data_IF_092156343357
#
_entry.id   IF_092156343357
#
_cell.length_a   1.000
_cell.length_b   1.000
_cell.length_c   1.000
_cell.angle_alpha   90.00
_cell.angle_beta   90.00
_cell.angle_gamma   90.00
#
_symmetry.space_group_name_H-M   'P 1'
#
loop_
_entity.id
_entity.type
_entity.pdbx_description
1 polymer ?
#
# COMPACT_ATOMS: atom_id res chain seq x y z
N UNK A 1 1.12 -50.30 -2.28
CA UNK A 1 1.20 -48.63 -2.85
C UNK A 1 0.16 -48.39 -3.66
N UNK A 2 -0.63 -48.05 -3.20
CA UNK A 2 -1.96 -47.70 -3.90
C UNK A 2 -1.72 -45.93 -4.26
N UNK A 3 -1.81 -46.21 -5.96
CA UNK A 3 -1.65 -44.75 -6.96
C UNK A 3 -2.52 -44.17 -6.26
N UNK A 4 -1.79 -42.74 -5.32
CA UNK A 4 -2.77 -41.31 -5.33
C UNK A 4 -3.05 -41.18 -6.66
N UNK A 5 -4.67 -40.64 -6.59
CA UNK A 5 -5.18 -39.93 -7.65
C UNK A 5 -4.36 -38.96 -8.40
N UNK A 6 -3.84 -39.11 -9.27
CA UNK A 6 -2.70 -37.79 -9.75
C UNK A 6 -3.60 -37.26 -10.50
N UNK A 7 -3.42 -35.53 -9.97
CA UNK A 7 -3.91 -34.71 -10.62
C UNK A 7 -2.57 -34.68 -11.97
N UNK A 8 -3.76 -35.06 -13.37
CA UNK A 8 -3.11 -34.78 -14.32
C UNK A 8 -2.55 -33.25 -14.81
N UNK A 9 -3.49 -32.50 -14.52
CA UNK A 9 -3.11 -31.11 -14.69
C UNK A 9 -1.59 -30.52 -14.35
N UNK A 10 -0.83 -29.96 -15.53
CA UNK A 10 0.32 -29.14 -15.51
C UNK A 10 0.24 -27.75 -15.06
N UNK A 11 0.92 -27.12 -14.53
CA UNK A 11 0.85 -26.02 -14.05
C UNK A 11 1.87 -25.47 -14.75
N UNK A 12 2.46 -23.77 -15.25
CA UNK A 12 3.68 -23.20 -15.51
C UNK A 12 3.72 -22.14 -14.65
N UNK A 13 5.55 -21.72 -14.93
CA UNK A 13 5.86 -20.64 -13.94
C UNK A 13 4.98 -19.21 -14.36
N UNK A 14 4.45 -18.82 -15.19
CA UNK A 14 3.46 -17.92 -15.08
C UNK A 14 2.25 -17.70 -14.20
N UNK A 15 2.02 -18.86 -13.90
CA UNK A 15 0.21 -19.00 -13.23
C UNK A 15 1.00 -19.34 -11.34
N UNK A 16 2.64 -19.17 -11.26
CA UNK A 16 3.08 -18.75 -9.87
C UNK A 16 4.19 -18.01 -9.37
N UNK A 17 3.64 -17.11 -10.44
CA UNK A 17 4.88 -15.55 -10.53
C UNK A 17 4.47 -14.95 -9.15
N UNK A 18 3.66 -15.06 -8.91
CA UNK A 18 4.07 -14.20 -7.25
C UNK A 18 4.65 -15.02 -6.18
N UNK A 19 5.37 -16.04 -6.85
CA UNK A 19 6.39 -16.76 -5.76
C UNK A 19 7.41 -17.06 -6.58
N UNK A 20 8.65 -16.28 -6.42
CA UNK A 20 9.75 -16.33 -7.58
C UNK A 20 10.50 -17.71 -7.10
N UNK A 21 10.69 -18.53 -5.99
CA UNK A 21 11.06 -19.74 -5.72
C UNK A 21 10.73 -20.27 -6.78
N UNK A 22 9.20 -20.39 -6.40
CA UNK A 22 8.48 -21.64 -7.64
C UNK A 22 8.61 -21.38 -8.57
N UNK A 23 8.37 -20.09 -9.19
CA UNK A 23 8.70 -19.55 -10.00
C UNK A 23 10.03 -19.96 -11.02
N UNK A 24 11.33 -19.78 -10.41
CA UNK A 24 12.21 -19.99 -10.99
C UNK A 24 12.68 -21.62 -10.69
N UNK A 25 12.24 -22.23 -9.88
CA UNK A 25 12.26 -24.02 -10.16
C UNK A 25 11.36 -24.65 -10.96
N UNK A 26 10.31 -23.71 -11.67
CA UNK A 26 9.40 -24.68 -13.07
C UNK A 26 10.11 -24.02 -14.12
N UNK A 27 10.80 -23.08 -14.29
CA UNK A 27 11.99 -22.43 -14.95
C UNK A 27 12.65 -23.21 -15.13
N UNK A 28 13.88 -23.51 -14.65
CA UNK A 28 14.98 -24.73 -14.52
C UNK A 28 14.64 -26.17 -14.67
N UNK A 29 13.07 -26.71 -13.99
CA UNK A 29 13.00 -27.77 -13.59
C UNK A 29 11.55 -28.39 -14.96
N UNK A 30 11.50 -27.31 -15.42
CA UNK A 30 9.79 -27.40 -16.18
C UNK A 30 10.25 -27.84 -17.55
N UNK A 31 9.62 -28.88 -18.48
CA UNK A 31 9.47 -28.91 -19.91
C UNK A 31 8.74 -28.11 -20.18
N UNK A 32 9.16 -27.65 -21.46
CA UNK A 32 7.72 -26.45 -22.54
C UNK A 32 6.06 -27.49 -22.89
N UNK A 33 5.22 -27.15 -22.27
CA UNK A 33 4.36 -28.24 -22.49
C UNK A 33 3.22 -26.54 -21.89
N UNK A 34 1.59 -27.25 -22.10
CA UNK A 34 0.64 -26.12 -22.32
C UNK A 34 0.11 -26.62 -20.94
N UNK A 35 -0.44 -25.13 -20.21
CA UNK A 35 -1.16 -24.92 -19.20
C UNK A 35 -2.08 -25.17 -18.90
N UNK A 36 -2.44 -25.99 -18.28
CA UNK A 36 -3.81 -26.05 -17.65
C UNK A 36 -4.80 -25.33 -16.94
N UNK A 37 -4.13 -24.35 -16.52
CA UNK A 37 -4.62 -23.26 -15.57
C UNK A 37 -4.85 -22.00 -16.11
N UNK A 38 -3.59 -21.83 -16.74
CA UNK A 38 -3.92 -20.08 -17.75
C UNK A 38 -4.39 -20.59 -19.43
N UNK A 39 -4.14 -21.91 -19.85
CA UNK A 39 -3.86 -22.16 -21.14
C UNK A 39 -2.69 -21.98 -21.86
N UNK A 40 -2.04 -21.14 -21.54
CA UNK A 40 -0.74 -20.75 -22.10
C UNK A 40 -0.14 -21.86 -22.85
N UNK A 41 0.22 -21.72 -24.09
CA UNK A 41 1.32 -22.60 -25.01
C UNK A 41 2.84 -22.56 -24.56
N UNK A 42 3.81 -23.32 -25.19
CA UNK A 42 4.87 -23.48 -24.80
C UNK A 42 5.41 -22.98 -23.78
N UNK A 43 4.93 -22.93 -22.25
CA UNK A 43 5.91 -22.87 -20.90
C UNK A 43 6.52 -23.61 -20.17
N UNK A 44 7.66 -23.21 -19.34
CA UNK A 44 7.87 -24.36 -18.70
C UNK A 44 7.01 -24.21 -17.77
N UNK A 45 6.50 -25.87 -17.63
CA UNK A 45 5.58 -26.26 -16.76
C UNK A 45 5.44 -27.49 -16.11
N UNK A 46 5.20 -28.26 -15.52
CA UNK A 46 5.03 -29.29 -14.75
C UNK A 46 4.25 -29.82 -13.94
N UNK A 47 3.81 -31.42 -13.83
CA UNK A 47 2.08 -31.60 -13.29
C UNK A 47 2.08 -31.04 -12.09
N UNK A 48 0.82 -30.76 -11.65
CA UNK A 48 0.68 -30.75 -10.42
C UNK A 48 1.17 -31.11 -9.18
N UNK A 49 1.16 -32.42 -9.30
CA UNK A 49 1.86 -33.35 -8.10
C UNK A 49 2.91 -33.30 -8.04
N UNK A 50 4.22 -32.77 -8.95
CA UNK A 50 5.57 -32.50 -8.76
C UNK A 50 5.72 -30.89 -8.48
N UNK A 51 4.82 -30.49 -8.65
CA UNK A 51 4.51 -29.05 -7.91
C UNK A 51 4.76 -29.08 -6.01
N UNK A 52 3.34 -30.09 -5.92
CA UNK A 52 2.63 -30.29 -4.80
C UNK A 52 3.99 -31.10 -3.66
N UNK A 53 4.79 -32.15 -4.03
CA UNK A 53 6.21 -32.64 -3.82
C UNK A 53 6.96 -31.43 -3.18
N UNK A 54 7.23 -30.64 -4.25
CA UNK A 54 8.37 -29.79 -4.00
C UNK A 54 7.75 -28.38 -3.47
N UNK A 55 6.66 -27.99 -3.12
CA UNK A 55 6.16 -26.94 -2.11
C UNK A 55 5.91 -27.82 -0.65
N UNK A 56 5.84 -29.38 -0.73
CA UNK A 56 5.87 -30.18 0.37
C UNK A 56 7.06 -29.78 1.14
N UNK A 57 8.01 -30.37 0.26
CA UNK A 57 10.08 -30.07 0.90
C UNK A 57 10.16 -28.57 1.33
N UNK A 58 9.35 -27.76 0.49
CA UNK A 58 9.85 -26.32 0.86
C UNK A 58 9.30 -25.82 2.42
N UNK A 59 7.90 -26.10 2.44
CA UNK A 59 7.35 -26.72 4.07
C UNK A 59 7.80 -26.62 5.10
N UNK A 60 8.39 -28.30 5.02
CA UNK A 60 9.46 -28.80 5.92
C UNK A 60 10.63 -28.25 6.04
N UNK A 61 11.15 -27.35 5.21
CA UNK A 61 12.40 -26.72 5.30
C UNK A 61 12.30 -25.71 6.00
N UNK A 62 11.06 -24.99 5.80
CA UNK A 62 10.26 -23.84 6.64
C UNK A 62 9.79 -23.75 7.81
N UNK A 63 10.24 -24.99 8.58
CA UNK A 63 9.99 -25.92 9.42
C UNK A 63 8.47 -25.95 9.89
N UNK A 64 7.84 -25.93 8.82
CA UNK A 64 6.49 -27.06 8.94
C UNK A 64 6.20 -28.33 9.26
N UNK A 65 5.69 -29.01 9.98
CA UNK A 65 5.50 -30.11 10.44
C UNK A 65 4.23 -30.77 10.68
N UNK A 66 3.73 -32.07 10.02
CA UNK A 66 2.92 -32.60 10.00
C UNK A 66 2.57 -33.32 11.76
N UNK A 67 1.67 -32.91 11.71
CA UNK A 67 1.04 -33.78 13.47
C UNK A 67 0.36 -34.72 13.71
N UNK A 68 -0.22 -35.53 13.92
CA UNK A 68 -1.23 -36.47 14.11
C UNK A 68 -2.20 -35.42 14.99
N UNK A 69 -3.84 -35.41 14.78
CA UNK A 69 -4.48 -34.45 15.35
C UNK A 69 -5.07 -35.09 16.72
N UNK A 70 -4.46 -35.20 17.52
CA UNK A 70 -4.46 -36.22 18.77
C UNK A 70 -4.14 -35.10 19.67
N UNK A 71 -3.03 -34.56 19.26
CA UNK A 71 -2.13 -33.25 20.34
C UNK A 71 -3.48 -32.13 20.72
N UNK A 72 -3.69 -32.49 22.09
CA UNK A 72 -4.29 -30.64 22.69
C UNK A 72 -4.07 -29.66 22.95
N UNK A 73 -2.24 -29.87 22.15
CA UNK A 73 -1.54 -28.38 22.64
C UNK A 73 -0.97 -27.78 21.08
N UNK A 74 -1.54 -27.84 20.19
CA UNK A 74 -0.95 -27.23 18.92
C UNK A 74 -1.91 -26.64 18.55
N UNK A 75 -1.82 -25.34 17.50
CA UNK A 75 -2.73 -24.33 16.85
C UNK A 75 -2.65 -25.53 15.38
N UNK A 76 -3.65 -26.13 15.04
CA UNK A 76 -3.63 -26.58 13.62
C UNK A 76 -4.01 -26.22 12.49
N UNK A 77 -3.44 -26.52 12.04
CA UNK A 77 -3.78 -25.84 10.26
C UNK A 77 -4.00 -26.61 9.08
N UNK A 78 -5.26 -26.65 8.40
CA UNK A 78 -5.41 -27.33 6.92
C UNK A 78 -4.68 -26.87 6.33
N UNK A 79 -4.25 -27.71 5.03
CA UNK A 79 -3.12 -26.87 4.02
C UNK A 79 -3.60 -26.08 3.39
N UNK A 80 -4.86 -25.53 3.05
CA UNK A 80 -5.18 -24.84 2.11
C UNK A 80 -5.10 -22.71 2.92
N UNK A 81 -5.17 -23.35 4.06
CA UNK A 81 -4.86 -22.13 4.96
C UNK A 81 -2.93 -21.86 5.05
N UNK A 82 -2.11 -23.05 5.43
CA UNK A 82 -1.03 -22.89 5.23
C UNK A 82 -0.63 -22.48 3.22
N UNK A 83 -1.18 -23.10 2.51
CA UNK A 83 -0.67 -22.69 1.35
C UNK A 83 -1.64 -21.42 0.62
N UNK A 84 -2.02 -20.70 1.60
CA UNK A 84 -2.58 -19.68 1.22
C UNK A 84 -1.82 -18.57 1.96
N UNK A 85 -1.30 -18.95 3.19
CA UNK A 85 -0.67 -17.70 3.75
C UNK A 85 1.23 -18.13 2.99
N UNK A 86 1.44 -19.01 3.15
CA UNK A 86 2.92 -19.22 2.37
C UNK A 86 3.27 -18.48 1.11
N UNK A 87 1.97 -18.98 -0.07
CA UNK A 87 2.02 -17.71 -1.37
C UNK A 87 1.55 -16.39 -1.11
N UNK A 88 0.97 -16.35 -0.13
CA UNK A 88 0.00 -14.88 -0.20
C UNK A 88 -0.86 -14.61 -1.11
N UNK A 89 -2.02 -16.34 -0.89
CA UNK A 89 -2.80 -16.45 -1.48
C UNK A 89 -4.40 -16.23 -0.80
N UNK A 90 -4.26 -14.78 -0.02
CA UNK A 90 -5.33 -14.57 0.27
C UNK A 90 -6.20 -13.46 -0.83
N UNK A 91 -6.99 -13.81 -1.42
CA UNK A 91 -7.75 -13.01 -2.22
C UNK A 91 -7.64 -11.27 -1.30
N UNK A 92 -7.00 -10.41 -2.69
CA UNK A 92 -6.90 -9.06 -1.38
C UNK A 92 -8.04 -8.36 -1.60
N UNK A 93 -8.10 -7.80 0.12
CA UNK A 93 -9.40 -7.15 0.62
C UNK A 93 -9.87 -6.70 -0.30
N UNK A 94 -10.00 -6.30 -1.95
CA UNK A 94 -11.57 -5.91 -2.70
C UNK A 94 -11.77 -6.94 -3.66
N UNK A 95 -11.78 -8.33 -2.78
CA UNK A 95 -12.67 -9.14 -3.38
C UNK A 95 -13.15 -8.94 -4.86
N UNK A 96 -11.96 -9.78 -5.93
CA UNK A 96 -12.50 -10.54 -6.73
C UNK A 96 -11.73 -12.07 -6.68
N UNK A 97 -12.76 -12.83 -6.99
CA UNK A 97 -11.91 -14.67 -7.16
C UNK A 97 -11.52 -14.47 -8.71
N UNK A 98 -10.36 -14.36 -8.21
CA UNK A 98 -9.43 -15.04 -9.51
C UNK A 98 -9.31 -16.34 -8.94
N UNK A 99 -9.73 -17.68 -9.45
CA UNK A 99 -9.71 -18.66 -9.55
C UNK A 99 -9.10 -19.52 -8.50
N UNK A 100 -9.16 -19.52 -7.12
CA UNK A 100 -8.73 -20.46 -6.66
C UNK A 100 -8.60 -22.15 -6.60
N UNK A 101 -8.68 -22.40 -7.86
CA UNK A 101 -8.14 -23.49 -8.71
C UNK A 101 -7.31 -24.06 -7.96
N UNK A 102 -6.03 -23.38 -8.94
CA UNK A 102 -4.58 -23.37 -8.52
C UNK A 102 -4.66 -23.93 -7.49
N UNK A 103 -4.57 -23.40 -6.29
CA UNK A 103 -4.58 -23.78 -4.72
C UNK A 103 -5.29 -24.61 -4.06
N UNK A 104 -6.80 -25.09 -5.01
CA UNK A 104 -7.43 -25.85 -4.30
C UNK A 104 -6.73 -26.98 -5.31
N UNK A 105 -5.84 -27.46 -6.64
CA UNK A 105 -5.33 -28.31 -6.80
C UNK A 105 -3.95 -28.87 -6.29
N UNK A 106 -3.24 -28.00 -5.58
CA UNK A 106 -2.20 -28.09 -4.82
C UNK A 106 -2.26 -28.56 -3.85
N UNK A 107 -3.40 -28.00 -2.53
CA UNK A 107 -4.20 -28.48 -1.72
C UNK A 107 -4.16 -29.79 -1.73
N UNK A 108 -5.54 -30.30 -2.74
CA UNK A 108 -5.61 -31.53 -2.85
C UNK A 108 -4.68 -32.76 -3.18
N UNK A 109 -3.38 -32.34 -3.84
CA UNK A 109 -2.62 -32.81 -4.24
C UNK A 109 -1.86 -33.23 -2.76
N UNK A 110 -0.79 -32.35 -2.35
CA UNK A 110 -0.76 -32.42 -1.08
C UNK A 110 -1.22 -33.37 0.01
N UNK A 111 -2.80 -32.85 -0.06
CA UNK A 111 -3.41 -33.77 1.37
C UNK A 111 -3.58 -34.93 0.58
N UNK A 112 -3.67 -35.50 -0.44
CA UNK A 112 -3.10 -36.86 -1.21
C UNK A 112 -2.02 -37.56 -0.70
N UNK A 113 -0.88 -36.90 -0.95
CA UNK A 113 0.62 -36.87 -0.55
C UNK A 113 0.43 -37.51 1.21
N UNK A 114 -0.02 -36.43 2.13
CA UNK A 114 0.20 -36.72 3.44
C UNK A 114 -0.92 -38.21 3.84
N UNK A 115 -2.10 -38.28 3.03
CA UNK A 115 -3.04 -39.46 3.45
C UNK A 115 -2.45 -40.70 2.98
N UNK A 116 -1.49 -40.57 1.53
CA UNK A 116 -0.64 -41.79 1.53
C UNK A 116 0.02 -42.69 2.63
N UNK A 117 0.39 -41.56 3.51
CA UNK A 117 1.35 -42.12 3.97
C UNK A 117 1.14 -42.77 5.36
N UNK A 118 0.12 -42.69 5.78
CA UNK A 118 -0.11 -42.88 7.41
C UNK A 118 -1.50 -43.13 7.16
N UNK A 119 -2.40 -44.14 8.11
CA UNK A 119 -3.53 -44.01 8.66
C UNK A 119 -4.25 -43.37 9.45
N UNK A 120 -3.24 -42.18 10.01
CA UNK A 120 -3.72 -41.39 11.06
C UNK A 120 -3.73 -39.84 10.26
N UNK A 121 -5.08 -39.47 10.74
CA UNK A 121 -4.83 -38.36 10.28
C UNK A 121 -3.99 -36.96 10.75
N UNK A 122 -3.17 -36.44 10.07
CA UNK A 122 -2.38 -35.33 10.27
C UNK A 122 -2.90 -34.06 9.87
N UNK A 123 -2.11 -33.14 10.45
CA UNK A 123 -2.74 -31.43 10.19
C UNK A 123 -1.10 -31.04 10.69
N UNK A 124 -0.67 -29.84 9.85
CA UNK A 124 0.46 -28.81 9.80
C UNK A 124 0.37 -28.25 11.51
N UNK A 125 1.45 -28.09 11.91
CA UNK A 125 1.47 -27.20 13.08
C UNK A 125 2.71 -26.55 12.27
N UNK A 126 2.50 -25.25 12.44
CA UNK A 126 3.60 -23.77 12.30
C UNK A 126 5.18 -23.94 13.34
N UNK A 127 5.82 -23.61 12.77
CA UNK A 127 7.10 -23.87 13.89
C UNK A 127 6.76 -22.25 14.45
N UNK A 128 6.57 -21.53 14.25
CA UNK A 128 5.82 -20.23 15.03
C UNK A 128 4.60 -19.77 14.93
N UNK A 129 4.19 -19.22 16.02
CA UNK A 129 2.79 -18.17 15.90
C UNK A 129 3.06 -17.37 14.77
N UNK A 130 4.10 -16.36 14.51
CA UNK A 130 4.45 -15.23 13.62
C UNK A 130 5.34 -15.44 12.81
N UNK A 131 5.67 -16.68 12.00
CA UNK A 131 6.46 -16.97 10.96
C UNK A 131 5.53 -15.94 9.84
N UNK A 132 4.19 -15.35 9.63
CA UNK A 132 3.31 -14.57 8.45
C UNK A 132 3.56 -13.58 9.18
N UNK A 133 4.14 -13.07 9.97
CA UNK A 133 3.82 -11.61 10.45
C UNK A 133 2.76 -10.99 11.17
N UNK A 134 1.96 -12.51 11.46
CA UNK A 134 0.27 -11.89 12.26
C UNK A 134 0.64 -11.20 13.62
N UNK A 135 2.02 -11.22 13.97
CA UNK A 135 1.83 -10.48 15.81
C UNK A 135 1.78 -8.76 15.16
N UNK A 136 2.86 -8.43 13.76
CA UNK A 136 2.47 -7.13 13.22
C UNK A 136 1.32 -6.84 12.65
N UNK A 137 0.63 -7.32 11.86
CA UNK A 137 -0.90 -7.33 11.47
C UNK A 137 -1.57 -7.12 12.85
N UNK A 138 -1.95 -7.90 13.78
CA UNK A 138 -2.78 -7.79 14.88
C UNK A 138 -2.26 -6.74 15.67
N UNK A 139 -1.21 -6.84 15.71
CA UNK A 139 -0.71 -5.40 16.59
C UNK A 139 -0.76 -4.25 15.81
N UNK A 140 -0.62 -3.50 14.92
CA UNK A 140 -1.26 -3.08 14.06
C UNK A 140 -3.10 -2.24 14.29
N UNK A 141 -3.81 -3.51 14.22
CA UNK A 141 -5.41 -3.43 14.00
C UNK A 141 -5.24 -2.60 15.67
N UNK A 142 -4.71 -3.12 16.53
CA UNK A 142 -4.69 -2.93 17.84
C UNK A 142 -4.63 -1.27 17.98
N UNK A 143 -3.50 -1.25 17.56
CA UNK A 143 -3.08 0.33 17.28
C UNK A 143 -3.77 1.40 16.85
N UNK A 144 -4.55 0.92 15.47
CA UNK A 144 -5.52 1.78 14.99
C UNK A 144 -6.63 1.88 16.07
N UNK A 145 -7.27 0.81 16.70
CA UNK A 145 -8.65 1.01 17.24
C UNK A 145 -8.05 1.40 18.90
N UNK A 146 -7.03 1.55 19.08
CA UNK A 146 -6.45 2.20 20.39
C UNK A 146 -6.49 4.19 19.87
N UNK A 147 -5.67 4.45 18.56
CA UNK A 147 -5.98 5.65 18.85
C UNK A 147 -7.30 6.21 18.10
N UNK A 148 -7.89 5.76 17.36
CA UNK A 148 -9.07 5.60 16.74
C UNK A 148 -10.59 6.38 17.32
N UNK A 149 -10.55 5.07 18.60
CA UNK A 149 -11.28 4.80 19.70
C UNK A 149 -11.12 5.26 21.31
N UNK A 150 -10.06 5.34 21.77
CA UNK A 150 -9.83 4.79 22.99
C UNK A 150 -8.81 6.08 23.71
N UNK A 151 -7.54 6.12 23.10
CA UNK A 151 -6.25 7.01 23.61
C UNK A 151 -5.60 7.90 22.68
N UNK A 152 -5.82 9.26 21.99
CA UNK A 152 -4.87 9.28 21.10
C UNK A 152 -3.96 10.28 21.71
N UNK A 153 -3.85 10.64 22.41
CA UNK A 153 -2.77 12.08 23.29
C UNK A 153 -1.67 11.11 23.81
N UNK A 154 -2.32 10.14 25.02
CA UNK A 154 -1.22 9.97 26.00
C UNK A 154 -1.20 8.27 25.75
N UNK A 155 -1.26 7.82 24.77
CA UNK A 155 -0.58 6.33 24.41
C UNK A 155 1.01 5.85 24.24
N UNK A 156 1.61 7.26 24.67
CA UNK A 156 2.64 6.81 25.00
C UNK A 156 3.61 6.55 26.64
N UNK A 157 2.78 7.12 27.61
CA UNK A 157 2.91 7.54 29.22
C UNK A 157 2.65 6.12 29.51
N UNK A 158 3.03 5.09 28.43
CA UNK A 158 3.26 3.25 29.50
C UNK A 158 2.85 3.00 30.38
N UNK A 159 2.47 1.59 30.28
CA UNK A 159 1.82 0.56 31.39
C UNK A 159 0.58 0.27 31.94
N UNK A 160 -0.60 -1.00 31.57
CA UNK A 160 -0.92 -1.50 31.36
C UNK A 160 -1.52 -2.40 30.57
N UNK A 161 -1.37 -3.77 30.81
CA UNK A 161 -2.04 -4.65 30.28
C UNK A 161 -1.57 -5.48 30.93
N UNK A 162 -2.06 -6.48 31.97
CA UNK A 162 -1.80 -7.89 32.33
C UNK A 162 -2.05 -8.71 30.95
N UNK A 163 -0.92 -10.19 30.87
CA UNK A 163 -1.17 -11.49 30.39
C UNK A 163 -2.20 -12.07 30.22
N UNK A 164 -2.64 -11.18 28.78
CA UNK A 164 -4.00 -12.01 28.40
C UNK A 164 -3.69 -12.25 26.85
N UNK A 165 -3.82 -14.27 26.07
CA UNK A 165 -3.50 -14.37 25.30
C UNK A 165 -4.26 -14.06 24.34
N UNK A 166 -4.63 -13.13 24.41
CA UNK A 166 -5.84 -12.54 23.56
C UNK A 166 -5.63 -11.04 22.92
N UNK A 167 -4.41 -10.36 23.71
CA UNK A 167 -3.94 -8.97 23.18
C UNK A 167 -2.81 -8.91 22.36
N UNK A 168 -2.46 -7.74 21.74
CA UNK A 168 -1.51 -7.05 20.97
C UNK A 168 -0.32 -7.26 21.35
N UNK A 169 0.64 -7.89 20.25
CA UNK A 169 1.78 -8.33 21.36
C UNK A 169 2.52 -7.06 21.27
N UNK A 170 2.55 -6.11 20.56
CA UNK A 170 3.17 -5.14 20.41
C UNK A 170 2.01 -3.66 21.16
N UNK A 171 2.55 -2.31 21.58
CA UNK A 171 2.02 -2.01 22.69
C UNK A 171 1.89 -0.85 21.45
N UNK A 172 1.17 0.40 21.28
CA UNK A 172 1.03 1.89 20.26
C UNK A 172 2.23 2.00 20.20
N UNK A 173 2.92 2.64 21.20
CA UNK A 173 4.64 2.76 21.02
C UNK A 173 5.34 2.46 20.33
N UNK A 174 5.47 1.55 20.79
CA UNK A 174 6.06 -0.30 19.98
C UNK A 174 5.90 -0.32 18.75
N UNK A 175 4.46 -0.26 18.30
CA UNK A 175 4.39 -0.66 16.99
C UNK A 175 4.68 1.10 16.15
N UNK A 176 4.56 2.07 16.31
CA UNK A 176 5.01 3.05 15.39
C UNK A 176 6.61 3.03 15.30
N UNK A 177 7.16 2.13 16.14
CA UNK A 177 9.01 1.96 16.22
C UNK A 177 9.19 0.72 15.23
N UNK A 178 8.13 -0.34 15.21
CA UNK A 178 7.74 -1.39 14.43
C UNK A 178 8.14 -0.70 12.62
N UNK A 179 6.91 0.08 12.63
CA UNK A 179 6.70 1.20 11.34
C UNK A 179 8.17 1.79 10.41
N UNK A 180 8.10 2.64 12.13
CA UNK A 180 10.04 2.95 11.42
C UNK A 180 10.84 2.15 10.73
N UNK A 181 11.17 1.15 11.81
CA UNK A 181 12.03 0.05 11.60
C UNK A 181 11.28 -0.76 9.91
N UNK A 182 10.59 -0.94 9.67
CA UNK A 182 10.28 -1.73 8.43
C UNK A 182 10.60 -0.73 7.14
N UNK A 183 10.17 0.54 7.31
CA UNK A 183 10.62 1.50 6.53
C UNK A 183 12.26 1.75 6.47
N UNK A 184 12.97 1.69 7.43
CA UNK A 184 14.56 1.36 7.08
C UNK A 184 14.51 -0.06 6.47
N UNK A 185 14.37 -1.31 6.96
CA UNK A 185 14.44 -2.33 6.67
C UNK A 185 14.18 -2.71 4.60
N UNK A 186 13.24 -2.04 4.85
CA UNK A 186 12.89 -1.99 3.28
C UNK A 186 13.57 -0.97 2.36
N UNK A 187 14.13 -0.25 2.94
CA UNK A 187 15.26 1.26 2.12
C UNK A 187 13.94 2.03 2.02
N UNK A 188 12.90 2.68 2.42
CA UNK A 188 11.81 3.15 1.56
C UNK A 188 12.22 4.69 1.82
N UNK A 189 13.58 5.43 2.29
CA UNK A 189 13.72 6.44 2.07
C UNK A 189 14.31 6.96 0.88
N UNK A 190 13.84 7.58 -0.16
CA UNK A 190 14.61 7.77 -0.64
C UNK A 190 14.82 9.36 -1.05
N UNK A 191 15.64 10.07 -1.68
CA UNK A 191 16.47 11.60 -2.33
C UNK A 191 15.66 11.66 -3.02
N UNK A 192 15.37 12.51 -3.15
CA UNK A 192 14.46 13.69 -4.36
C UNK A 192 15.59 14.87 -4.59
N UNK A 193 16.36 14.58 -5.69
CA UNK A 193 17.27 16.04 -5.86
C UNK A 193 16.35 17.56 -5.99
N UNK A 194 17.43 17.93 -5.53
CA UNK A 194 17.36 19.50 -5.98
C UNK A 194 16.88 19.85 -7.32
N UNK A 195 16.04 20.83 -7.48
CA UNK A 195 15.37 20.66 -8.96
C UNK A 195 14.12 19.67 -9.56
N UNK A 196 14.08 19.03 -8.42
CA UNK A 196 12.83 18.37 -8.82
C UNK A 196 11.63 19.18 -9.07
N UNK A 197 10.64 19.14 -10.39
CA UNK A 197 9.42 19.78 -9.93
C UNK A 197 8.31 18.81 -9.65
N UNK A 198 7.06 19.62 -8.59
CA UNK A 198 6.22 19.26 -8.29
C UNK A 198 5.33 20.47 -8.59
N UNK A 199 3.44 19.87 -8.68
CA UNK A 199 2.69 20.59 -8.80
C UNK A 199 1.75 20.42 -7.40
N UNK A 200 1.03 21.83 -7.45
CA UNK A 200 0.08 22.19 -6.01
C UNK A 200 -0.89 22.58 -7.21
N UNK A 201 -2.17 21.66 -6.43
CA UNK A 201 -3.20 22.35 -7.38
C UNK A 201 -4.43 23.32 -6.16
N UNK A 202 -5.28 24.19 -6.39
CA UNK A 202 -6.02 24.78 -5.56
C UNK A 202 -7.27 25.01 -6.46
N UNK A 203 -8.57 24.76 -5.84
CA UNK A 203 -10.04 24.58 -6.59
C UNK A 203 -10.67 26.06 -6.50
N UNK A 204 -10.41 26.81 -7.12
CA UNK A 204 -11.42 28.17 -6.91
C UNK A 204 -12.70 27.80 -6.70
N UNK A 205 -13.64 28.49 -5.44
CA UNK A 205 -15.14 28.71 -5.19
C UNK A 205 -15.21 30.21 -5.48
N UNK A 206 -16.26 30.44 -5.66
CA UNK A 206 -17.37 31.28 -5.57
C UNK A 206 -16.05 32.95 -6.44
N UNK A 207 -15.52 32.47 -7.67
CA UNK A 207 -14.86 33.23 -8.64
C UNK A 207 -13.59 33.44 -7.48
N UNK A 208 -12.91 33.31 -6.99
CA UNK A 208 -11.78 33.19 -6.47
C UNK A 208 -10.38 33.22 -7.19
N UNK A 209 -9.44 33.96 -7.29
CA UNK A 209 -8.26 33.65 -8.05
C UNK A 209 -7.30 33.73 -7.32
N UNK A 210 -6.36 33.08 -7.73
CA UNK A 210 -4.98 32.72 -6.93
C UNK A 210 -3.94 32.51 -7.66
N UNK A 211 -2.83 33.47 -7.18
CA UNK A 211 -1.86 33.99 -7.85
C UNK A 211 -0.55 34.06 -6.73
N UNK A 212 0.97 34.01 -6.91
CA UNK A 212 2.04 33.96 -6.05
C UNK A 212 2.03 32.73 -5.15
N UNK A 213 3.02 32.89 -4.28
CA UNK A 213 3.52 32.00 -3.65
C UNK A 213 2.75 31.39 -2.34
N UNK A 214 2.17 32.94 -1.73
CA UNK A 214 1.14 32.98 -0.68
C UNK A 214 -0.42 32.30 -0.91
N UNK A 215 -0.61 32.26 -1.81
CA UNK A 215 -1.89 31.80 -2.40
C UNK A 215 -1.98 30.39 -2.97
N UNK A 216 -0.70 30.24 -3.91
CA UNK A 216 -0.72 28.60 -3.91
C UNK A 216 0.33 27.70 -3.23
N UNK A 217 0.56 28.53 -2.48
CA UNK A 217 1.33 27.43 -1.48
C UNK A 217 0.13 26.67 -0.26
N UNK A 218 1.47 26.55 0.51
CA UNK A 218 0.27 25.50 1.75
C UNK A 218 -0.26 26.57 2.83
N UNK A 219 -1.36 26.39 3.01
CA UNK A 219 -1.83 27.44 4.34
C UNK A 219 -0.98 27.64 5.35
N UNK A 220 -1.53 29.07 5.88
CA UNK A 220 -0.53 28.90 7.56
C UNK A 220 -1.31 28.26 8.19
N UNK A 221 -1.07 27.75 9.43
CA UNK A 221 -1.34 26.98 10.29
C UNK A 221 -2.62 27.22 11.10
N UNK A 222 -3.00 29.11 11.17
CA UNK A 222 -4.67 28.93 11.53
C UNK A 222 -5.67 28.80 10.75
N UNK A 223 -5.44 28.67 9.45
CA UNK A 223 -6.34 27.80 8.27
C UNK A 223 -5.76 26.42 7.84
N UNK A 224 -4.87 25.70 8.21
CA UNK A 224 -4.23 24.44 7.90
C UNK A 224 -5.64 23.11 8.14
N UNK A 225 -6.71 22.92 7.69
CA UNK A 225 -7.60 22.22 7.73
C UNK A 225 -6.61 20.71 7.67
N UNK A 226 -7.57 19.58 8.69
CA UNK A 226 -7.66 18.07 8.63
C UNK A 226 -7.21 17.53 7.17
N UNK A 227 -5.97 17.28 6.96
CA UNK A 227 -5.99 15.88 5.36
C UNK A 227 -5.53 14.62 6.27
N UNK A 228 -5.19 14.13 5.25
CA UNK A 228 -5.02 12.33 4.96
C UNK A 228 -3.58 12.67 6.30
N UNK A 229 -2.76 13.14 6.00
CA UNK A 229 -1.43 13.02 6.22
C UNK A 229 -1.25 14.08 7.40
N UNK A 230 -1.93 15.08 7.29
CA UNK A 230 -1.76 16.20 8.49
C UNK A 230 -3.43 16.67 9.51
N UNK A 231 -2.79 16.37 11.01
CA UNK A 231 -4.25 17.21 11.94
C UNK A 231 -4.27 18.55 11.65
N UNK A 232 -5.55 19.20 11.84
CA UNK A 232 -5.82 20.43 11.74
C UNK A 232 -4.65 21.82 12.56
N UNK A 233 -4.79 22.83 12.20
CA UNK A 233 -3.53 23.33 12.72
C UNK A 233 -1.79 23.18 12.59
N UNK A 234 -1.36 22.00 11.63
CA UNK A 234 -0.68 21.45 11.36
C UNK A 234 -0.38 21.97 9.50
N UNK A 235 0.11 22.79 9.57
CA UNK A 235 0.01 22.92 8.05
C UNK A 235 1.43 21.88 7.24
N UNK A 236 0.70 21.35 6.19
CA UNK A 236 1.90 20.43 5.25
C UNK A 236 1.49 20.32 4.15
N UNK A 237 2.44 20.76 2.65
CA UNK A 237 2.92 20.91 1.65
C UNK A 237 2.53 19.90 1.00
N UNK A 238 0.83 19.61 0.25
CA UNK A 238 0.77 18.66 -0.67
C UNK A 238 0.71 19.29 -2.12
N UNK A 239 0.99 18.21 -2.80
CA UNK A 239 1.45 18.40 -4.11
C UNK A 239 1.65 17.21 -5.05
N UNK A 240 1.97 17.18 -6.48
CA UNK A 240 1.91 15.68 -6.89
C UNK A 240 2.92 15.67 -8.27
N UNK A 241 3.40 14.61 -8.33
CA UNK A 241 4.69 14.50 -9.36
C UNK A 241 4.36 15.09 -10.72
N UNK A 242 2.91 15.18 -11.04
CA UNK A 242 2.49 15.56 -12.38
C UNK A 242 1.54 16.61 -12.34
N UNK A 243 1.28 17.68 -13.50
CA UNK A 243 0.09 18.57 -13.53
C UNK A 243 -1.27 18.02 -13.57
N UNK A 244 -1.32 16.45 -14.03
CA UNK A 244 -2.48 15.65 -14.04
C UNK A 244 -2.82 15.07 -12.91
N UNK A 245 -2.25 14.54 -12.37
CA UNK A 245 -2.16 14.31 -11.04
C UNK A 245 -3.03 15.15 -9.75
N UNK A 246 -2.00 16.05 -9.91
CA UNK A 246 -2.36 17.31 -8.78
C UNK A 246 -4.05 17.88 -8.84
N UNK A 247 -4.37 17.85 -10.56
CA UNK A 247 -6.02 18.23 -10.69
C UNK A 247 -6.65 17.17 -10.46
N UNK A 248 -6.08 15.83 -10.94
CA UNK A 248 -7.24 14.63 -10.43
C UNK A 248 -7.27 14.66 -8.87
N UNK A 249 -6.59 14.83 -8.01
CA UNK A 249 -6.65 15.05 -6.60
C UNK A 249 -7.23 16.04 -5.76
N UNK A 250 -7.71 17.38 -6.77
CA UNK A 250 -8.53 18.22 -6.54
C UNK A 250 -10.25 17.82 -6.99
N UNK A 251 -10.03 17.42 -7.69
CA UNK A 251 -11.37 17.10 -8.50
C UNK A 251 -12.05 15.56 -8.25
N UNK A 252 -12.29 15.66 -6.80
CA UNK A 252 -13.05 14.43 -6.14
C UNK A 252 -14.66 14.21 -5.96
N UNK A 253 -14.92 15.28 -6.44
CA UNK A 253 -16.85 15.40 -6.66
C UNK A 253 -17.62 14.61 -7.82
N UNK A 254 -18.69 14.39 -7.63
CA UNK A 254 -20.01 13.68 -8.93
C UNK A 254 -18.76 14.83 -10.22
N UNK A 255 -19.13 13.13 -11.37
CA UNK A 255 -18.54 13.25 -12.64
C UNK A 255 -18.71 14.58 -13.59
N UNK A 256 -20.00 15.16 -13.25
CA UNK A 256 -20.43 16.11 -13.55
C UNK A 256 -20.18 17.68 -13.10
N UNK A 257 -19.08 18.06 -12.52
CA UNK A 257 -18.35 18.87 -11.86
C UNK A 257 -17.13 18.99 -12.59
N UNK A 258 -17.27 20.49 -13.35
CA UNK A 258 -15.86 21.08 -13.70
C UNK A 258 -16.00 22.06 -12.83
N UNK A 259 -14.49 22.54 -12.55
CA UNK A 259 -13.91 23.59 -11.51
C UNK A 259 -13.01 24.03 -12.48
N UNK A 260 -12.97 25.04 -11.75
CA UNK A 260 -11.77 26.27 -12.39
C UNK A 260 -10.75 26.00 -10.75
N UNK A 261 -9.44 25.51 -11.47
CA UNK A 261 -8.29 25.08 -10.61
C UNK A 261 -7.00 25.92 -11.30
N UNK A 262 -6.25 26.64 -9.83
CA UNK A 262 -5.29 27.01 -10.51
C UNK A 262 -3.94 26.06 -9.46
N UNK A 263 -3.16 25.98 -10.50
CA UNK A 263 -2.14 25.35 -10.40
C UNK A 263 -0.39 25.49 -10.16
N UNK A 264 0.42 26.24 -8.90
CA UNK A 264 1.84 26.01 -9.30
C UNK A 264 2.82 25.02 -9.31
N UNK A 265 3.37 25.49 -10.30
CA UNK A 265 4.46 24.23 -10.32
C UNK A 265 5.83 24.70 -9.68
N UNK A 266 5.95 24.01 -8.84
CA UNK A 266 7.10 24.18 -7.39
C UNK A 266 8.55 23.43 -8.10
N UNK A 267 9.37 23.86 -7.26
CA UNK A 267 10.81 23.03 -7.67
C UNK A 267 11.60 22.65 -5.92
N UNK A 268 11.94 21.99 -6.00
CA UNK A 268 12.96 21.71 -4.91
C UNK A 268 14.05 22.42 -4.73
N UNK A 269 15.10 23.10 -3.87
CA UNK A 269 15.46 23.96 -3.95
C UNK A 269 17.02 23.78 -3.03
N UNK A 270 16.64 22.23 -2.50
CA UNK A 270 17.93 21.03 -1.74
C UNK A 270 17.24 20.18 -2.31
N UNK A 271 18.22 18.60 -2.45
CA UNK A 271 18.26 17.85 -1.85
C UNK A 271 17.10 17.73 -0.39
N UNK A 272 16.07 16.47 -0.29
CA UNK A 272 15.23 16.11 0.12
C UNK A 272 14.77 14.41 0.23
N UNK A 273 14.88 14.40 1.30
CA UNK A 273 14.34 12.73 1.71
C UNK A 273 12.93 12.88 2.00
N UNK A 274 12.46 12.00 1.04
CA UNK A 274 11.19 11.23 1.47
C UNK A 274 10.66 9.93 1.91
N UNK A 275 9.75 9.35 2.63
CA UNK A 275 9.91 8.08 2.65
C UNK A 275 8.85 7.75 1.53
N UNK A 276 8.57 6.79 0.44
CA UNK A 276 8.49 6.60 -0.16
C UNK A 276 7.26 5.12 -0.39
N UNK A 277 6.39 5.43 -0.09
CA UNK A 277 4.78 4.43 0.36
C UNK A 277 4.56 3.85 -1.45
N UNK A 278 5.05 4.77 -2.25
CA UNK A 278 4.47 3.97 -3.53
C UNK A 278 5.12 3.01 -4.11
N UNK A 279 6.39 2.96 -3.82
CA UNK A 279 6.51 1.64 -4.57
C UNK A 279 8.39 0.72 -3.34
N UNK A 280 7.28 -0.15 -3.15
CA UNK A 280 7.33 -1.04 -1.77
C UNK A 280 8.57 -2.62 -2.75
N UNK A 281 8.41 -2.36 -3.93
CA UNK A 281 8.75 -3.26 -4.63
C UNK A 281 7.62 -4.71 -4.81
N UNK A 282 8.14 -5.70 -5.16
CA UNK A 282 7.42 -7.10 -4.91
C UNK A 282 7.31 -7.68 -3.66
N UNK A 283 6.40 -8.71 -3.35
CA UNK A 283 6.67 -9.10 -1.90
C UNK A 283 7.60 -10.38 -2.22
N UNK A 284 8.79 -10.65 -1.34
CA UNK A 284 9.41 -11.76 -1.43
C UNK A 284 8.89 -13.11 -1.79
N UNK A 285 9.32 -13.85 -2.32
CA UNK A 285 8.73 -15.38 -2.24
C UNK A 285 8.72 -15.79 -0.26
N UNK A 286 7.94 -16.17 0.15
CA UNK A 286 8.70 -16.75 1.81
C UNK A 286 9.38 -17.75 1.96
N UNK A 287 9.73 -18.81 1.08
CA UNK A 287 10.44 -19.66 0.55
C UNK A 287 11.67 -19.52 0.44
N UNK A 288 12.27 -17.62 0.06
CA UNK A 288 13.67 -17.11 -0.57
C UNK A 288 14.13 -17.84 0.98
N UNK A 289 15.71 -18.30 0.61
CA UNK A 289 17.01 -18.60 1.72
C UNK A 289 16.90 -17.14 2.35
N UNK A 290 16.85 -17.14 3.70
CA UNK A 290 17.30 -15.63 4.46
C UNK A 290 16.67 -14.48 4.22
N UNK A 291 15.20 -14.24 3.45
CA UNK A 291 14.80 -13.52 3.38
C UNK A 291 13.11 -13.25 4.54
N UNK A 292 13.48 -14.08 5.09
CA UNK A 292 12.04 -14.04 5.74
C UNK A 292 11.45 -13.14 6.88
N UNK A 293 12.43 -12.40 7.11
CA UNK A 293 11.92 -11.06 8.22
C UNK A 293 11.71 -10.08 7.04
N UNK A 294 12.51 -10.04 5.87
CA UNK A 294 11.78 -9.12 4.41
C UNK A 294 10.73 -9.24 4.04
N UNK A 295 10.15 -10.60 3.96
CA UNK A 295 8.92 -10.75 3.72
C UNK A 295 7.88 -10.38 4.65
N UNK A 296 8.36 -10.80 6.00
CA UNK A 296 7.54 -10.40 7.04
C UNK A 296 6.76 -8.75 7.15
N UNK A 297 8.00 -8.42 7.14
CA UNK A 297 8.30 -6.62 7.00
C UNK A 297 7.67 -6.04 5.88
N UNK A 298 7.99 -6.69 4.59
CA UNK A 298 7.00 -6.40 3.21
C UNK A 298 5.36 -6.68 3.26
N UNK A 299 5.03 -7.86 4.16
CA UNK A 299 3.67 -7.93 3.80
C UNK A 299 3.00 -6.73 5.29
N UNK A 300 3.56 -6.66 5.75
CA UNK A 300 3.07 -5.47 6.93
C UNK A 300 2.88 -4.20 6.39
N UNK A 301 4.10 -4.03 5.73
CA UNK A 301 3.75 -2.57 5.18
C UNK A 301 3.05 -2.66 4.43
N UNK A 302 2.93 -3.13 3.20
CA UNK A 302 1.97 -3.56 2.35
C UNK A 302 0.30 -3.05 2.90
N UNK A 303 0.24 -3.89 4.22
CA UNK A 303 -1.27 -3.56 4.69
C UNK A 303 -1.16 -2.00 5.88
N UNK A 304 -0.07 -1.66 6.32
CA UNK A 304 0.36 -0.59 6.85
C UNK A 304 -0.46 0.61 5.15
N UNK A 305 0.31 0.38 4.32
CA UNK A 305 0.23 1.29 3.64
C UNK A 305 -1.02 1.41 2.85
N UNK A 306 -2.11 0.20 2.60
CA UNK A 306 -3.49 0.33 2.38
C UNK A 306 -4.20 0.72 3.37
N UNK A 307 -4.27 0.89 4.77
CA UNK A 307 -4.42 1.78 5.31
C UNK A 307 -4.37 3.26 6.01
N UNK A 308 -3.10 3.55 5.65
CA UNK A 308 -2.82 4.79 5.20
C UNK A 308 -2.78 5.62 4.31
N UNK A 309 -2.84 5.32 3.69
CA UNK A 309 -3.06 5.51 2.38
C UNK A 309 -4.14 5.40 1.00
N UNK A 310 -5.56 4.95 2.08
CA UNK A 310 -7.13 4.34 2.05
C UNK A 310 -7.19 5.97 1.50
N UNK A 311 -8.36 5.77 0.07
CA UNK A 311 -8.92 6.81 -0.67
C UNK A 311 -10.18 7.22 0.39
N UNK A 312 -10.13 8.11 0.70
CA UNK A 312 -11.66 9.11 1.45
C UNK A 312 -12.91 8.63 1.08
N UNK A 313 -13.69 8.11 2.39
CA UNK A 313 -15.09 8.24 2.75
C UNK A 313 -15.51 9.40 2.31
N UNK A 314 -16.64 9.53 1.78
CA UNK A 314 -17.27 10.67 1.49
C UNK A 314 -17.93 11.72 2.89
N UNK A 315 -17.82 10.61 3.64
CA UNK A 315 -18.81 11.40 4.92
C UNK A 315 -18.00 11.75 5.92
N UNK A 316 -19.02 12.08 7.16
CA UNK A 316 -18.01 12.78 8.37
C UNK A 316 -17.74 11.80 9.17
N UNK A 317 -17.37 10.00 8.71
CA UNK A 317 -16.42 9.50 9.21
C UNK A 317 -15.03 9.85 8.60
N UNK A 318 -14.56 10.21 7.78
CA UNK A 318 -13.33 10.62 7.07
C UNK A 318 -12.38 11.26 8.07
N UNK A 319 -12.63 12.26 9.27
CA UNK A 319 -12.18 12.22 10.33
C UNK A 319 -11.19 10.97 10.96
N UNK A 320 -11.87 10.36 11.34
CA UNK A 320 -11.88 9.18 11.92
C UNK A 320 -10.81 8.01 11.29
N UNK A 321 -10.92 8.14 9.61
CA UNK A 321 -10.23 7.36 9.03
C UNK A 321 -8.57 7.96 9.12
N UNK A 322 -8.58 9.17 9.23
CA UNK A 322 -7.43 9.95 8.59
C UNK A 322 -6.72 9.73 9.85
N UNK A 323 -7.13 9.47 11.11
CA UNK A 323 -6.20 9.28 12.70
C UNK A 323 -5.01 8.51 12.60
N UNK A 324 -4.88 7.45 12.01
CA UNK A 324 -3.61 6.46 12.02
C UNK A 324 -2.51 6.80 10.87
N UNK A 325 -3.49 7.68 9.86
CA UNK A 325 -2.17 8.37 8.72
C UNK A 325 -1.50 9.69 9.17
N UNK A 326 -2.35 10.08 9.81
CA UNK A 326 -1.57 11.65 10.99
C UNK A 326 -0.89 11.13 11.73
N UNK A 327 -0.93 10.33 12.69
CA UNK A 327 -0.44 9.86 13.62
C UNK A 327 0.84 9.12 13.16
N UNK A 328 1.19 8.45 12.09
CA UNK A 328 1.95 8.12 11.70
C UNK A 328 2.98 9.16 11.07
N UNK A 329 2.34 10.05 10.09
CA UNK A 329 3.22 11.14 9.68
C UNK A 329 3.55 12.10 10.38
N UNK A 330 2.86 12.18 11.42
CA UNK A 330 3.88 12.92 13.26
C UNK A 330 4.63 12.20 13.37
N UNK A 331 4.69 10.96 13.32
CA UNK A 331 5.83 9.97 14.00
C UNK A 331 6.84 10.23 13.14
N UNK A 332 6.53 10.25 11.46
CA UNK A 332 7.44 10.29 10.67
C UNK A 332 8.74 11.24 10.35
N UNK A 333 7.88 12.44 11.05
CA UNK A 333 8.49 14.21 10.52
C UNK A 333 8.99 14.13 12.36
N UNK A 334 8.78 13.42 13.27
CA UNK A 334 9.43 14.30 14.28
C UNK A 334 10.11 12.99 15.34
N UNK A 335 9.79 11.71 14.66
CA UNK A 335 10.85 10.74 15.50
C UNK A 335 11.94 9.77 14.31
N UNK A 336 12.19 10.02 13.09
CA UNK A 336 12.76 9.61 12.04
C UNK A 336 13.48 10.90 11.48
N UNK A 337 14.93 10.85 11.91
CA UNK A 337 15.66 11.54 11.31
C UNK A 337 15.93 11.67 9.81
N UNK A 338 16.41 13.12 9.46
CA UNK A 338 15.94 13.54 8.24
C UNK A 338 15.16 13.41 7.10
N UNK A 339 13.82 13.20 7.29
CA UNK A 339 12.75 13.24 6.81
C UNK A 339 11.85 14.37 6.45
N UNK A 340 12.05 14.86 5.20
CA UNK A 340 11.01 15.77 4.68
C UNK A 340 9.73 15.53 4.43
N UNK A 341 9.59 14.51 4.23
CA UNK A 341 8.00 13.89 3.45
C UNK A 341 7.63 12.89 3.32
N UNK A 342 6.39 12.54 2.48
CA UNK A 342 5.99 11.07 2.40
C UNK A 342 5.48 11.03 0.83
N UNK A 343 5.64 10.33 0.27
CA UNK A 343 5.26 10.14 -1.14
C UNK A 343 4.26 9.02 -1.37
N UNK A 344 3.12 8.87 -1.87
CA UNK A 344 2.15 7.96 -1.65
C UNK A 344 1.24 7.51 -3.35
N UNK A 345 1.49 6.81 -3.80
CA UNK A 345 0.34 6.82 -4.84
C UNK A 345 -0.88 7.44 -5.07
N UNK A 346 -1.33 7.89 -5.82
CA UNK A 346 -2.79 8.96 -5.78
C UNK A 346 -4.04 7.94 -5.82
N UNK A 347 -4.61 8.10 -5.15
CA UNK A 347 -5.84 7.66 -4.82
C UNK A 347 -6.88 7.74 -6.35
N UNK A 348 -6.92 9.13 -7.04
CA UNK A 348 -7.40 9.43 -8.32
C UNK A 348 -6.32 8.96 -9.29
N UNK A 349 -5.42 9.00 -9.35
CA UNK A 349 -4.44 8.65 -10.81
C UNK A 349 -3.80 7.97 -10.06
N UNK A 350 -3.82 6.55 -10.47
CA UNK A 350 -2.85 5.08 -9.53
C UNK A 350 -1.45 5.47 -10.87
N UNK A 351 -1.17 5.72 -11.44
CA UNK A 351 -0.15 6.32 -12.32
C UNK A 351 0.95 7.01 -11.45
N UNK A 352 -0.14 7.89 -10.81
CA UNK A 352 0.52 9.49 -10.35
C UNK A 352 0.69 9.28 -8.51
N UNK A 353 1.69 9.78 -8.66
CA UNK A 353 2.26 10.24 -6.64
C UNK A 353 1.75 11.50 -6.06
N UNK A 354 1.23 11.48 -5.24
CA UNK A 354 1.45 12.35 -4.18
C UNK A 354 2.32 12.79 -3.27
N UNK A 355 2.48 13.95 -3.40
CA UNK A 355 3.91 14.63 -2.63
C UNK A 355 3.76 15.41 -1.32
N UNK A 356 4.08 15.07 -0.27
CA UNK A 356 3.74 15.71 1.18
C UNK A 356 4.89 16.25 1.35
N UNK A 357 5.01 17.43 1.86
CA UNK A 357 6.01 17.67 2.63
C UNK A 357 6.07 18.35 3.79
N UNK A 358 6.72 17.81 4.08
CA UNK A 358 6.70 18.44 6.45
C UNK A 358 6.92 19.55 6.72
N UNK A 359 6.19 20.54 7.84
CA UNK A 359 6.88 22.04 7.76
C UNK A 359 8.17 21.90 8.23
N UNK A 360 9.28 22.85 8.34
CA UNK A 360 9.85 22.91 8.91
C UNK A 360 9.97 23.24 10.72
N UNK A 361 10.96 22.79 11.15
CA UNK A 361 10.72 22.80 12.98
C UNK A 361 11.34 24.12 13.04
N UNK A 362 12.05 24.98 12.21
CA UNK A 362 12.69 26.59 12.59
C UNK A 362 11.88 27.54 12.05
N UNK A 363 10.20 27.05 11.69
CA UNK A 363 9.18 28.28 11.11
C UNK A 363 8.35 28.44 11.81
N UNK A 364 8.36 29.18 12.90
CA UNK A 364 7.85 29.75 14.06
C UNK A 364 7.05 30.92 13.75
N UNK A 365 7.27 31.55 12.49
CA UNK A 365 6.80 33.27 12.08
C UNK A 365 6.00 33.11 10.89
N UNK A 366 5.16 33.77 10.53
CA UNK A 366 4.49 33.59 9.78
C UNK A 366 5.02 33.72 8.22
N UNK A 367 5.10 33.06 7.44
CA UNK A 367 4.87 33.22 5.61
C UNK A 367 5.61 32.66 4.97
N UNK A 368 6.27 31.14 5.12
CA UNK A 368 7.67 30.38 4.63
C UNK A 368 7.77 29.08 5.90
N UNK A 369 6.40 28.48 6.25
CA UNK A 369 7.12 27.27 6.41
C UNK A 369 7.14 25.79 5.84
N UNK A 370 7.59 25.96 4.76
CA UNK A 370 8.61 24.92 4.12
C UNK A 370 9.85 25.91 3.41
N UNK A 371 10.45 26.97 4.02
CA UNK A 371 11.08 27.50 3.99
C UNK A 371 12.16 27.92 2.37
N UNK A 372 13.29 27.64 2.36
CA UNK A 372 14.16 27.48 1.40
C UNK A 372 14.26 25.60 1.02
N UNK A 373 13.10 25.52 1.15
CA UNK A 373 12.86 23.25 0.06
C UNK A 373 11.93 23.59 -0.78
N UNK A 374 11.05 24.64 -1.20
CA UNK A 374 10.59 24.47 -2.58
C UNK A 374 10.18 26.21 -2.79
N UNK A 375 10.52 26.27 -3.95
CA UNK A 375 10.70 27.70 -4.44
C UNK A 375 9.43 27.62 -5.77
N UNK A 376 8.45 28.59 -6.24
CA UNK A 376 7.68 28.46 -7.38
C UNK A 376 8.51 28.84 -8.44
N UNK A 377 7.93 28.10 -9.10
CA UNK A 377 8.51 28.65 -10.50
C UNK A 377 7.76 29.13 -11.92
N UNK A 378 6.83 28.15 -12.11
CA UNK A 378 5.39 29.07 -13.13
C UNK A 378 4.15 29.24 -12.16
N UNK A 379 3.68 30.10 -12.84
CA UNK A 379 2.03 30.35 -11.96
C UNK A 379 1.47 30.23 -13.32
N UNK A 380 0.28 29.32 -13.08
CA UNK A 380 -0.43 29.61 -14.06
C UNK A 380 -1.59 30.30 -13.72
N UNK A 381 -1.32 31.45 -14.57
CA UNK A 381 -2.12 32.52 -14.44
C UNK A 381 -3.55 32.34 -14.77
N UNK A 382 -3.89 31.56 -15.86
CA UNK A 382 -5.37 31.33 -16.22
C UNK A 382 -5.51 29.96 -15.35
N UNK A 383 -6.94 30.15 -14.73
CA UNK A 383 -7.40 29.28 -14.11
C UNK A 383 -7.96 27.81 -15.12
N UNK A 384 -7.29 26.52 -14.60
CA UNK A 384 -7.67 25.64 -15.71
C UNK A 384 -9.22 24.67 -15.32
N UNK A 385 -9.57 24.78 -16.44
CA UNK A 385 -11.09 24.17 -16.21
C UNK A 385 -10.62 22.45 -15.91
N UNK A 386 -10.70 21.76 -15.29
CA UNK A 386 -10.65 20.32 -14.86
C UNK A 386 -12.25 19.74 -14.40
N UNK A 387 -12.23 18.84 -15.03
CA UNK A 387 -13.47 17.48 -14.95
C UNK A 387 -13.04 16.57 -14.38
N UNK A 388 -13.65 15.73 -14.11
CA UNK A 388 -13.63 13.92 -13.76
C UNK A 388 -13.40 12.99 -14.58
N UNK A 389 -13.30 13.30 -16.15
CA UNK A 389 -12.67 12.53 -17.24
C UNK A 389 -11.13 12.65 -17.25
N UNK A 390 -10.74 12.09 -17.59
CA UNK A 390 -9.07 11.53 -17.75
C UNK A 390 -8.70 12.81 -18.87
N UNK A 391 -9.73 13.45 -19.75
CA UNK A 391 -9.21 14.41 -20.40
C UNK A 391 -9.65 15.58 -21.08
N UNK A 392 -10.32 16.05 -19.36
CA UNK A 392 -10.43 17.14 -19.27
C UNK A 392 -9.77 17.95 -18.49
N UNK A 393 -8.73 18.71 -19.10
CA UNK A 393 -7.82 19.53 -18.37
C UNK A 393 -8.01 20.16 -19.29
N UNK A 394 -8.49 21.36 -19.76
CA UNK A 394 -8.59 22.47 -20.50
C UNK A 394 -8.07 23.65 -20.29
N UNK A 395 -6.93 24.19 -20.62
CA UNK A 395 -5.96 25.80 -20.58
C UNK A 395 -7.44 26.39 -20.86
N UNK A 396 -8.26 27.34 -19.99
CA UNK A 396 -8.85 28.32 -20.27
C UNK A 396 -7.96 29.21 -20.93
N UNK A 397 -8.28 29.14 -22.46
CA UNK A 397 -8.07 30.02 -23.29
C UNK A 397 -9.22 31.50 -22.95
N UNK A 398 -8.65 32.42 -23.52
CA UNK A 398 -9.36 34.07 -23.43
C UNK A 398 -10.40 33.85 -24.21
N UNK A 399 -11.67 32.72 -23.95
CA UNK A 399 -12.86 33.00 -23.91
C UNK A 399 -13.62 33.79 -23.85
N UNK A 400 -13.36 34.84 -24.62
CA UNK A 400 -14.41 35.94 -24.86
C UNK A 400 -15.80 36.12 -24.41
N UNK A 401 -16.73 36.67 -23.75
CA UNK A 401 -18.06 36.03 -23.40
C UNK A 401 -19.06 35.64 -24.21
N UNK A 402 -19.29 34.42 -24.62
CA UNK A 402 -20.30 33.91 -25.17
C UNK A 402 -20.39 32.94 -25.64
N UNK A 403 -20.61 31.88 -24.92
CA UNK A 403 -20.96 30.49 -25.43
C UNK A 403 -21.70 29.66 -24.64
N UNK A 404 -22.89 29.66 -24.90
CA UNK A 404 -24.15 28.61 -24.26
C UNK A 404 -23.60 27.25 -24.14
N UNK A 405 -23.75 26.68 -23.03
CA UNK A 405 -23.14 25.56 -23.11
C UNK A 405 -24.74 24.21 -23.92
N UNK A 406 -24.87 24.88 -24.53
CA UNK A 406 -26.28 24.17 -25.67
C UNK A 406 -25.99 23.93 -26.82
N UNK A 407 -25.19 24.47 -27.69
CA UNK A 407 -24.85 24.45 -29.00
C UNK A 407 -23.59 23.79 -28.99
N UNK A 408 -24.09 22.62 -29.80
CA UNK A 408 -23.66 21.60 -29.87
C UNK A 408 -23.60 21.50 -31.10
N UNK A 409 -23.40 22.11 -32.70
CA UNK A 409 -23.96 22.61 -33.81
C UNK A 409 -22.73 23.31 -34.58
N UNK A 410 -21.89 23.48 -33.85
CA UNK A 410 -20.76 23.76 -35.17
C UNK A 410 -19.61 23.48 -34.77
N UNK A 411 -19.26 22.33 -35.51
CA UNK A 411 -17.68 22.23 -36.14
C UNK A 411 -18.27 20.12 -36.36
N UNK A 412 -18.83 20.21 -37.62
CA UNK A 412 -18.11 19.10 -38.64
C UNK A 412 -16.73 19.01 -39.12
#
# INVERSE_FOLDING_TARGET
>A
MSQLPTDSRIVCADCLSRDSVLQGWLKEYGGTQKCCFCGGENRPALPVNDVAKHVLELLENAGYKLCPIASKQNIYEPTHEVLADVLDYRGDSGGIPHDNSLIGHLCRAIDAIILSDDSVNKTWVKPSSNIHGSDYLYSWSGFVGEISYRRRFLFLSSDARETEQFLPKYSPGEMLKKVGNAVREMNLISEIQKGKEIYRARVAWNGETFSGKEQLGAPPSNLAKAGRMNPPGISYFYAADSLYTACAEVCTDKPETVKTVYVGKWETTKDLNFIDLSNLGELPSFFAPGERDKYVSNKFLRRFIEDVCRPLPRDDIAQLTYIPAQVVSEYFRTVLPDVDGVIFTSAQDRKGKCVVVFPSDDDTESTSYFGDRLKLRDKCPEGMLVGNEPDLIIQKESVEESLCPWDVTARL
#
